data_IF_324124925394
#
_entry.id   IF_324124925394
#
_cell.length_a   1.000
_cell.length_b   1.000
_cell.length_c   1.000
_cell.angle_alpha   90.00
_cell.angle_beta   90.00
_cell.angle_gamma   90.00
#
_symmetry.space_group_name_H-M   'P 1'
#
loop_
_entity.id
_entity.type
_entity.pdbx_description
1 polymer ?
#
# COMPACT_ATOMS: atom_id res chain seq x y z
N UNK A 1 -14.49 -15.53 11.22
CA UNK A 1 -13.79 -14.44 10.64
C UNK A 1 -13.00 -13.47 11.67
N UNK A 2 -12.09 -13.24 11.73
CA UNK A 2 -11.71 -12.22 13.09
C UNK A 2 -12.59 -10.74 12.64
N UNK A 3 -12.76 -10.43 13.61
CA UNK A 3 -13.56 -8.94 13.84
C UNK A 3 -12.52 -8.08 13.59
N UNK A 4 -12.38 -7.29 12.77
CA UNK A 4 -11.59 -6.30 12.40
C UNK A 4 -12.30 -4.75 12.66
N UNK A 5 -11.10 -3.91 13.80
CA UNK A 5 -11.82 -2.46 14.18
C UNK A 5 -11.50 -1.54 13.01
N UNK A 6 -12.81 -1.17 12.30
CA UNK A 6 -12.49 -0.35 11.13
C UNK A 6 -12.60 1.09 11.08
N UNK A 7 -12.03 1.92 12.56
CA UNK A 7 -11.99 3.13 12.82
C UNK A 7 -10.72 3.56 12.39
N UNK A 8 -9.85 3.05 12.46
CA UNK A 8 -8.16 3.38 11.73
C UNK A 8 -7.30 2.64 10.60
N UNK A 9 -6.99 2.91 10.23
CA UNK A 9 -5.98 2.70 9.37
C UNK A 9 -5.21 1.68 9.56
N UNK A 10 -4.99 1.08 10.84
CA UNK A 10 -4.58 -0.11 11.47
C UNK A 10 -5.47 -1.23 10.93
N UNK A 11 -6.56 -1.36 11.09
CA UNK A 11 -7.61 -2.18 10.96
C UNK A 11 -8.32 -2.19 10.01
N UNK A 12 -8.10 -1.52 9.02
CA UNK A 12 -8.09 -1.62 7.80
C UNK A 12 -7.03 -2.34 7.07
N UNK A 13 -5.69 -1.96 7.56
CA UNK A 13 -4.09 -3.08 6.75
C UNK A 13 -4.49 -4.00 7.34
N UNK A 14 -5.00 -4.73 8.78
CA UNK A 14 -5.29 -5.88 8.93
C UNK A 14 -6.21 -6.32 8.24
N UNK A 15 -7.86 -6.18 8.13
CA UNK A 15 -8.67 -6.71 7.23
C UNK A 15 -8.05 -6.72 5.58
N UNK A 16 -7.10 -6.14 5.19
CA UNK A 16 -6.52 -6.06 3.59
C UNK A 16 -5.37 -7.27 3.53
N UNK A 17 -4.67 -7.23 4.73
CA UNK A 17 -3.54 -8.65 4.92
C UNK A 17 -4.66 -10.19 4.87
N UNK A 18 -5.61 -9.91 5.67
CA UNK A 18 -6.73 -11.22 6.21
C UNK A 18 -6.71 -11.88 4.34
N UNK A 19 -7.80 -10.50 3.79
CA UNK A 19 -8.48 -10.82 2.59
C UNK A 19 -7.41 -10.96 1.69
N UNK A 20 -5.69 -10.73 1.50
CA UNK A 20 -5.42 -11.34 0.77
C UNK A 20 -4.69 -12.30 1.35
N UNK A 21 -4.38 -12.99 2.20
CA UNK A 21 -3.94 -14.13 3.03
C UNK A 21 -5.05 -15.75 2.25
N UNK A 22 -6.60 -15.21 2.00
CA UNK A 22 -7.19 -15.79 1.62
C UNK A 22 -7.31 -16.00 0.17
N UNK A 23 -7.02 -15.02 -0.17
CA UNK A 23 -6.86 -14.93 -2.13
C UNK A 23 -5.48 -15.73 -2.43
N UNK A 24 -4.91 -16.38 -1.94
CA UNK A 24 -3.78 -17.09 -2.28
C UNK A 24 -3.66 -18.13 -3.15
N UNK A 25 -5.05 -18.66 -3.24
CA UNK A 25 -5.32 -19.59 -4.32
C UNK A 25 -5.47 -19.27 -5.51
N UNK A 26 -5.87 -17.74 -5.79
CA UNK A 26 -6.18 -17.30 -6.72
C UNK A 26 -4.80 -16.17 -7.47
N UNK A 27 -4.85 -15.57 -6.32
CA UNK A 27 -3.48 -14.67 -6.41
C UNK A 27 -2.24 -14.88 -5.82
N UNK A 28 -1.66 -15.85 -6.22
CA UNK A 28 -0.12 -16.69 -6.13
C UNK A 28 0.76 -15.19 -5.41
N UNK A 29 0.88 -14.02 -5.96
CA UNK A 29 1.62 -12.36 -5.52
C UNK A 29 1.22 -12.16 -4.60
N UNK A 30 0.08 -12.40 -4.20
CA UNK A 30 -0.50 -11.98 -2.45
C UNK A 30 0.58 -12.65 -1.42
N UNK A 31 1.18 -13.81 -1.59
CA UNK A 31 1.86 -14.11 -0.64
C UNK A 31 3.06 -13.62 -0.33
N UNK A 32 3.59 -12.34 -1.33
CA UNK A 32 4.50 -12.05 -1.13
C UNK A 32 4.57 -10.09 -1.10
N UNK A 33 3.15 -9.59 -0.96
CA UNK A 33 3.17 -8.89 -0.44
C UNK A 33 3.20 -8.77 0.74
N UNK A 34 3.78 -7.14 1.58
CA UNK A 34 4.39 -6.81 3.16
C UNK A 34 4.21 -5.30 3.05
N UNK A 35 3.84 -5.23 4.49
CA UNK A 35 3.85 -4.29 5.03
C UNK A 35 5.51 -3.45 4.96
N UNK A 36 5.44 -2.03 4.71
CA UNK A 36 6.70 -1.34 5.05
C UNK A 36 6.37 -0.45 6.52
N UNK A 37 6.89 -0.84 7.72
CA UNK A 37 5.89 0.23 8.90
C UNK A 37 6.88 0.76 9.45
N UNK A 38 7.29 1.95 8.73
CA UNK A 38 7.79 3.56 8.80
C UNK A 38 7.44 4.52 9.10
N UNK A 39 5.79 4.23 9.77
CA UNK A 39 4.88 5.26 10.03
C UNK A 39 4.89 4.94 11.67
N UNK A 40 4.96 3.63 12.51
CA UNK A 40 4.44 3.45 13.64
C UNK A 40 5.08 4.28 14.70
N UNK A 41 4.19 4.05 15.75
CA UNK A 41 4.17 4.75 16.94
C UNK A 41 5.74 4.27 17.65
N UNK A 42 7.14 5.09 17.96
CA UNK A 42 8.20 3.94 18.52
C UNK A 42 8.63 5.57 19.94
N UNK A 43 9.39 4.59 20.36
CA UNK A 43 10.71 5.71 21.29
C UNK A 43 11.41 6.66 20.39
N UNK A 44 11.74 7.31 21.21
CA UNK A 44 12.82 8.27 20.71
C UNK A 44 14.04 7.97 19.94
N UNK A 45 15.11 7.09 20.97
CA UNK A 45 15.99 6.28 21.05
C UNK A 45 15.65 5.32 19.90
N UNK A 46 14.60 4.27 19.66
CA UNK A 46 14.45 3.87 18.51
C UNK A 46 14.03 4.05 17.32
N UNK A 47 13.33 5.17 17.14
CA UNK A 47 13.09 5.95 15.86
C UNK A 47 14.60 6.07 15.65
N UNK A 48 15.59 6.78 16.19
CA UNK A 48 16.96 6.80 15.96
C UNK A 48 17.73 6.20 15.38
N UNK A 49 17.77 4.96 15.77
CA UNK A 49 18.24 3.87 15.52
C UNK A 49 17.66 3.55 14.04
N UNK A 50 16.50 2.96 13.73
CA UNK A 50 15.65 3.05 12.53
C UNK A 50 15.94 4.03 11.69
N UNK A 51 15.95 4.46 12.04
CA UNK A 51 16.33 6.38 10.70
C UNK A 51 17.79 6.06 10.39
N UNK A 52 18.88 5.33 10.95
CA UNK A 52 20.45 4.97 11.40
C UNK A 52 20.09 3.46 10.24
N UNK A 53 19.44 3.20 10.63
CA UNK A 53 19.45 1.93 9.56
C UNK A 53 18.77 1.74 8.15
N UNK A 54 18.15 2.93 7.62
CA UNK A 54 17.58 3.08 6.61
C UNK A 54 15.85 3.39 6.62
N UNK A 55 15.54 3.47 7.66
CA UNK A 55 14.06 3.93 7.89
C UNK A 55 13.77 5.01 7.27
N UNK A 56 13.07 5.33 6.29
CA UNK A 56 12.15 6.93 5.25
C UNK A 56 11.07 6.88 5.75
N UNK A 57 10.46 8.70 6.34
CA UNK A 57 9.58 8.72 6.98
C UNK A 57 9.07 8.58 5.27
N UNK A 58 7.43 8.51 5.61
CA UNK A 58 6.71 8.57 4.28
C UNK A 58 6.91 7.15 3.30
N UNK A 59 7.28 6.52 3.43
CA UNK A 59 6.74 5.27 1.96
C UNK A 59 5.66 4.65 2.19
N UNK A 60 4.91 4.60 1.26
CA UNK A 60 3.42 3.96 1.04
C UNK A 60 3.87 2.39 2.01
N UNK A 61 2.52 2.39 2.75
CA UNK A 61 1.98 0.76 3.83
C UNK A 61 2.64 -0.25 3.09
N UNK A 62 1.79 -0.06 2.17
CA UNK A 62 2.23 -1.85 1.41
C UNK A 62 3.05 -1.55 0.17
N UNK A 63 3.76 -3.04 0.20
CA UNK A 63 4.27 -3.05 -1.52
C UNK A 63 3.68 -4.92 -1.94
N UNK A 64 3.38 -4.51 -3.12
CA UNK A 64 2.84 -6.07 -3.92
C UNK A 64 4.01 -6.38 -5.02
N UNK A 65 5.41 -7.13 -4.72
CA UNK A 65 6.34 -6.66 -5.61
C UNK A 65 6.21 -7.97 -7.05
N UNK A 66 4.67 -7.81 -7.68
CA UNK A 66 4.18 -8.14 -9.13
C UNK A 66 4.29 -7.49 -10.21
N UNK A 67 5.22 -7.71 -11.03
CA UNK A 67 5.68 -6.97 -12.24
C UNK A 67 3.53 -6.79 -13.43
N UNK A 68 3.17 -6.43 -13.80
CA UNK A 68 2.36 -6.00 -14.58
C UNK A 68 1.75 -5.12 -15.31
N UNK A 69 1.19 -5.06 -16.21
CA UNK A 69 0.53 -3.66 -16.73
C UNK A 69 1.67 -2.55 -17.11
N UNK A 70 3.34 -3.18 -17.17
CA UNK A 70 4.52 -2.33 -17.48
C UNK A 70 5.03 -2.02 -16.45
N UNK A 71 4.35 -2.10 -15.43
CA UNK A 71 4.92 -1.62 -14.03
C UNK A 71 6.07 -2.66 -13.20
N UNK A 72 6.62 -2.13 -12.36
CA UNK A 72 7.67 -3.05 -11.87
C UNK A 72 6.91 -3.58 -10.30
N UNK A 73 5.75 -3.01 -9.89
CA UNK A 73 4.99 -3.22 -8.66
C UNK A 73 4.21 -2.38 -8.17
N UNK A 74 3.48 -2.82 -6.96
CA UNK A 74 2.38 -1.82 -6.02
C UNK A 74 2.64 -1.61 -5.15
N UNK A 75 3.07 0.07 -5.09
CA UNK A 75 2.72 0.57 -3.83
C UNK A 75 1.12 1.24 -3.42
N UNK A 76 0.66 0.72 -2.38
CA UNK A 76 -0.47 1.39 -1.90
C UNK A 76 0.03 2.21 -0.45
N UNK A 77 -0.36 3.38 -0.26
CA UNK A 77 -0.69 4.14 0.88
C UNK A 77 -2.12 4.01 1.34
N UNK A 78 -2.10 3.76 2.54
CA UNK A 78 -3.61 3.01 3.33
C UNK A 78 -3.99 4.15 4.18
N UNK A 79 -5.41 4.91 3.87
CA UNK A 79 -6.05 5.95 4.46
C UNK A 79 -7.05 5.73 5.00
N UNK A 80 -7.61 6.45 6.06
CA UNK A 80 -9.11 6.29 6.89
C UNK A 80 -9.88 7.20 7.27
N UNK A 81 -11.28 7.33 7.18
CA UNK A 81 -11.71 8.29 7.51
C UNK A 81 -11.17 9.49 6.90
N UNK A 82 -11.11 10.74 7.48
CA UNK A 82 -10.78 12.44 7.13
C UNK A 82 -9.37 12.05 6.86
N UNK A 83 -8.68 11.39 7.15
CA UNK A 83 -6.63 11.45 7.20
C UNK A 83 -6.50 11.40 5.51
N UNK A 84 -5.37 11.90 5.45
CA UNK A 84 -4.84 12.62 4.35
C UNK A 84 -2.96 12.50 3.94
N UNK A 85 -2.88 12.45 3.02
CA UNK A 85 -1.34 11.85 2.65
C UNK A 85 -0.96 12.83 3.41
N UNK A 86 0.74 12.88 3.82
CA UNK A 86 1.29 13.91 4.55
C UNK A 86 2.06 14.55 3.03
N UNK A 87 3.22 15.62 3.08
CA UNK A 87 3.84 15.91 2.25
C UNK A 87 5.35 14.98 1.80
N UNK A 88 5.81 14.29 2.45
CA UNK A 88 6.55 13.16 2.37
C UNK A 88 5.67 11.60 1.76
N UNK A 89 4.85 11.58 2.27
CA UNK A 89 4.02 10.29 1.47
C UNK A 89 4.00 11.12 -0.15
N UNK A 90 3.27 12.17 -0.52
CA UNK A 90 3.03 12.47 -1.37
C UNK A 90 4.41 12.48 -2.57
N UNK A 91 5.66 12.86 -1.44
CA UNK A 91 7.18 13.00 -2.50
C UNK A 91 7.22 11.56 -3.20
N UNK A 92 6.91 10.99 -2.11
CA UNK A 92 7.39 9.02 -2.25
C UNK A 92 6.83 8.55 -3.45
N UNK A 93 4.83 8.66 -3.20
CA UNK A 93 4.59 8.29 -4.12
C UNK A 93 4.80 8.97 -5.71
N UNK A 94 5.43 9.72 -5.92
CA UNK A 94 5.67 10.92 -6.88
C UNK A 94 6.94 10.02 -7.51
N UNK A 95 8.01 9.95 -6.63
CA UNK A 95 9.18 9.32 -6.71
C UNK A 95 8.85 7.67 -7.53
N UNK A 96 8.27 7.13 -6.50
CA UNK A 96 7.88 5.55 -6.90
C UNK A 96 7.37 5.62 -8.54
N UNK A 97 6.35 6.64 -8.83
CA UNK A 97 5.91 6.63 -10.45
C UNK A 97 6.77 6.90 -11.16
N UNK A 98 7.60 7.26 -10.85
CA UNK A 98 8.80 8.26 -11.68
C UNK A 98 9.73 7.06 -12.42
N UNK A 99 10.10 6.15 -10.97
CA UNK A 99 11.02 5.20 -11.11
C UNK A 99 9.71 3.54 -11.69
N UNK A 100 8.65 3.69 -12.49
CA UNK A 100 7.94 2.96 -13.16
C UNK A 100 7.36 2.22 -12.15
N UNK A 101 7.09 2.09 -11.33
CA UNK A 101 5.63 1.61 -9.92
C UNK A 101 4.61 2.34 -10.11
N UNK A 102 3.67 1.34 -10.16
CA UNK A 102 1.97 1.62 -10.19
C UNK A 102 1.95 2.25 -8.04
N UNK A 103 1.56 3.52 -8.37
CA UNK A 103 1.07 3.55 -6.49
C UNK A 103 -0.22 4.30 -6.90
N UNK A 104 -0.76 3.96 -5.36
CA UNK A 104 -2.33 3.99 -5.36
C UNK A 104 -2.15 4.84 -3.96
N UNK A 105 -3.54 5.70 -3.59
CA UNK A 105 -3.82 6.27 -2.05
C UNK A 105 -5.21 5.56 -2.12
N UNK A 106 -5.42 4.63 -0.98
CA UNK A 106 -6.59 3.87 -1.17
C UNK A 106 -7.12 4.35 0.60
N UNK A 107 -8.31 4.41 0.46
CA UNK A 107 -9.16 4.84 1.36
C UNK A 107 -9.90 3.51 2.17
N UNK A 108 -9.44 2.90 3.10
CA UNK A 108 -10.14 2.05 3.23
C UNK A 108 -9.64 0.41 2.96
N UNK A 109 -9.87 -0.82 3.22
CA UNK A 109 -9.10 -2.49 2.72
C UNK A 109 -9.99 -2.71 1.46
N UNK A 110 -11.32 -2.70 1.02
CA UNK A 110 -12.06 -2.65 0.01
C UNK A 110 -11.26 -2.22 -1.09
N UNK A 111 -11.69 -0.39 -1.21
CA UNK A 111 -10.82 -0.51 -2.36
C UNK A 111 -9.20 -0.37 -2.45
N UNK A 112 -8.93 -0.81 -1.69
CA UNK A 112 -7.19 -1.68 -1.78
C UNK A 112 -7.17 -3.07 -2.62
N UNK A 113 -8.25 -3.85 -1.49
CA UNK A 113 -8.54 -5.22 -2.36
C UNK A 113 -8.64 -4.83 -3.86
N UNK A 114 -9.81 -4.10 -4.17
CA UNK A 114 -10.55 -4.13 -5.31
C UNK A 114 -8.75 -3.65 -6.19
N UNK A 115 -8.16 -2.86 -5.79
CA UNK A 115 -7.35 -2.41 -6.71
C UNK A 115 -6.42 -3.36 -7.17
N UNK A 116 -5.46 -4.33 -6.03
CA UNK A 116 -5.12 -5.56 -6.50
C UNK A 116 -5.55 -6.24 -7.13
N UNK A 117 -6.91 -6.55 -7.19
CA UNK A 117 -7.51 -7.67 -8.15
C UNK A 117 -7.46 -7.28 -9.44
N UNK A 118 -8.07 -5.80 -10.02
CA UNK A 118 -7.91 -5.40 -11.48
C UNK A 118 -6.29 -5.29 -11.43
N UNK A 119 -5.41 -5.13 -10.94
CA UNK A 119 -3.86 -5.16 -10.79
C UNK A 119 -3.19 -6.32 -11.15
N UNK A 120 -3.46 -7.22 -10.52
CA UNK A 120 -3.60 -8.65 -11.10
C UNK A 120 -3.77 -9.43 -11.81
N UNK A 121 -5.39 -9.33 -11.76
CA UNK A 121 -6.18 -9.88 -12.95
C UNK A 121 -6.76 -9.25 -13.88
N UNK A 122 -6.89 -8.54 -14.11
CA UNK A 122 -7.66 -7.25 -15.03
C UNK A 122 -6.43 -5.85 -15.69
N UNK A 123 -5.31 -6.69 -15.50
CA UNK A 123 -4.21 -5.53 -15.74
C UNK A 123 -4.22 -4.86 -17.71
N UNK A 124 -4.89 -5.33 -18.19
CA UNK A 124 -5.29 -4.74 -19.78
C UNK A 124 -6.35 -3.56 -19.31
N UNK A 125 -6.67 -3.69 -18.52
CA UNK A 125 -8.13 -2.48 -17.93
C UNK A 125 -7.18 -1.36 -17.22
N UNK A 126 -5.92 -1.64 -16.66
CA UNK A 126 -5.56 -0.54 -15.84
C UNK A 126 -5.35 0.50 -16.73
N UNK A 127 -5.66 1.61 -16.65
CA UNK A 127 -5.05 2.94 -17.14
C UNK A 127 -4.07 3.27 -16.98
N UNK A 128 -3.34 3.79 -17.82
CA UNK A 128 -1.95 4.45 -17.94
C UNK A 128 -1.91 5.57 -16.89
N UNK A 129 -1.95 5.64 -16.21
CA UNK A 129 -2.16 6.98 -15.32
C UNK A 129 -0.87 7.97 -15.16
N UNK A 130 -0.88 9.36 -15.86
CA UNK A 130 -0.27 10.04 -15.40
C UNK A 130 0.29 10.42 -13.55
N UNK A 131 -0.63 10.44 -12.85
CA UNK A 131 -0.61 10.62 -11.54
C UNK A 131 -1.14 9.42 -11.05
N UNK A 132 -1.11 9.77 -9.49
CA UNK A 132 -0.79 8.98 -8.39
C UNK A 132 -3.11 8.68 -8.19
N UNK A 133 -3.11 7.56 -8.15
CA UNK A 133 -4.20 7.25 -8.39
C UNK A 133 -5.10 7.22 -6.85
N UNK A 134 -5.82 7.93 -6.58
CA UNK A 134 -6.96 7.77 -5.30
C UNK A 134 -8.33 7.27 -5.65
N UNK A 135 -8.62 5.67 -4.41
CA UNK A 135 -9.94 5.25 -4.30
C UNK A 135 -9.92 5.80 -3.22
N UNK A 136 -11.85 5.44 -2.93
CA UNK A 136 -12.73 5.90 -2.06
C UNK A 136 -13.40 5.07 -1.71
#
# INVERSE_FOLDING_TARGET
>A
MRNFRLDDESGHQEALFSWAAYRTGLMPELQYMYHVPNGGKRDKATAAVLKRQGVKAGVPDIMLPAARAGYHGLYIELKAGENTTTKKQKEWLEYLRQQGYYTAVCYGWQPAAQLIEQYLLHSDELIKEQETVTMR
#
